data_IF_460366829071
#
_entry.id   IF_460366829071
#
_cell.length_a   1.000
_cell.length_b   1.000
_cell.length_c   1.000
_cell.angle_alpha   90.00
_cell.angle_beta   90.00
_cell.angle_gamma   90.00
#
_symmetry.space_group_name_H-M   'P 1'
#
loop_
_entity.id
_entity.type
_entity.pdbx_description
1 polymer ?
#
# COMPACT_ATOMS: atom_id res chain seq x y z
N UNK A 1 23.17 -38.68 14.36
CA UNK A 1 23.44 -37.08 14.48
C UNK A 1 21.97 -36.14 13.67
N UNK A 2 20.70 -35.61 14.48
CA UNK A 2 20.42 -35.03 13.90
C UNK A 2 21.08 -33.65 13.40
N UNK A 3 20.95 -33.82 11.89
CA UNK A 3 21.81 -32.66 11.14
C UNK A 3 20.71 -31.29 11.32
N UNK A 4 21.35 -30.31 11.90
CA UNK A 4 20.92 -28.98 12.24
C UNK A 4 20.69 -28.21 10.85
N UNK A 5 19.01 -28.27 10.75
CA UNK A 5 18.71 -27.62 9.46
C UNK A 5 17.95 -26.01 10.13
N UNK A 6 19.02 -25.14 9.72
CA UNK A 6 18.73 -23.79 10.15
C UNK A 6 17.88 -22.91 9.45
N UNK A 7 17.75 -23.38 8.10
CA UNK A 7 16.79 -23.11 7.22
C UNK A 7 15.29 -23.58 7.46
N UNK A 8 15.47 -24.53 7.48
CA UNK A 8 13.95 -26.20 7.44
C UNK A 8 13.40 -25.52 9.24
N UNK A 9 14.29 -25.00 10.21
CA UNK A 9 13.65 -24.51 11.40
C UNK A 9 12.87 -23.12 11.41
N UNK A 10 13.63 -22.28 10.05
CA UNK A 10 13.03 -21.06 10.22
C UNK A 10 11.93 -20.52 9.51
N UNK A 11 11.75 -21.93 8.85
CA UNK A 11 10.61 -21.91 7.94
C UNK A 11 9.92 -22.29 8.08
N UNK A 12 9.46 -23.76 9.20
CA UNK A 12 8.39 -24.24 9.93
C UNK A 12 8.29 -23.26 11.10
N UNK A 13 9.39 -21.88 11.59
CA UNK A 13 8.37 -21.61 12.32
C UNK A 13 7.47 -20.15 11.77
N UNK A 14 8.27 -19.46 10.93
CA UNK A 14 7.74 -18.26 9.70
C UNK A 14 6.28 -19.11 9.29
N UNK A 15 5.86 -20.40 8.96
CA UNK A 15 5.09 -20.52 8.12
C UNK A 15 3.69 -20.92 9.37
N UNK A 16 4.24 -20.52 10.46
CA UNK A 16 2.65 -21.23 11.52
C UNK A 16 2.16 -19.76 11.27
N UNK A 17 2.78 -18.42 11.62
CA UNK A 17 3.02 -17.15 12.10
C UNK A 17 2.16 -16.66 10.88
N UNK A 18 2.62 -17.13 9.48
CA UNK A 18 1.92 -16.75 8.37
C UNK A 18 0.50 -16.98 7.91
N UNK A 19 -0.25 -15.78 7.90
CA UNK A 19 -1.85 -16.45 7.26
C UNK A 19 -2.28 -15.78 6.27
N UNK A 20 -3.15 -16.54 5.51
CA UNK A 20 -3.63 -15.80 4.22
C UNK A 20 -4.70 -14.76 4.52
N UNK A 21 -4.93 -14.23 3.76
CA UNK A 21 -5.91 -12.50 4.24
C UNK A 21 -6.82 -13.22 2.94
N UNK A 22 -8.01 -13.18 3.28
CA UNK A 22 -9.28 -13.57 1.74
C UNK A 22 -10.45 -11.98 2.07
N UNK A 23 -10.37 -11.40 1.29
CA UNK A 23 -11.24 -10.11 0.96
C UNK A 23 -12.95 -10.57 0.03
N UNK A 24 -13.75 -10.84 1.24
CA UNK A 24 -15.05 -10.97 0.74
C UNK A 24 -15.96 -9.87 0.59
N UNK A 25 -16.77 -9.67 0.05
CA UNK A 25 -17.63 -8.57 -0.50
C UNK A 25 -19.31 -9.54 -0.71
N UNK A 26 -20.29 -9.15 -0.06
CA UNK A 26 -21.38 -9.39 0.17
C UNK A 26 -22.17 -8.36 -0.68
N UNK A 27 -22.48 -8.88 -2.50
CA UNK A 27 -23.02 -8.08 -3.48
C UNK A 27 -24.45 -8.12 -3.44
N UNK A 28 -25.26 -7.58 -4.29
CA UNK A 28 -26.43 -7.76 -4.88
C UNK A 28 -26.30 -8.26 -6.37
N UNK A 29 -27.27 -9.72 -6.43
CA UNK A 29 -26.67 -10.59 -7.79
C UNK A 29 -27.66 -9.49 -8.78
N UNK A 30 -26.93 -9.30 -9.67
CA UNK A 30 -27.81 -8.48 -11.18
C UNK A 30 -28.05 -9.23 -11.95
N UNK A 31 -29.31 -9.09 -12.17
CA UNK A 31 -30.12 -10.28 -13.19
C UNK A 31 -30.42 -9.71 -14.23
N UNK A 32 -29.73 -8.83 -14.83
CA UNK A 32 -29.51 -8.46 -15.98
C UNK A 32 -29.48 -6.75 -16.25
N UNK A 33 -29.61 -6.22 -17.59
CA UNK A 33 -29.57 -4.68 -18.00
C UNK A 33 -31.03 -4.23 -18.58
N UNK A 34 -31.46 -2.89 -18.21
CA UNK A 34 -32.59 -2.23 -19.15
C UNK A 34 -32.20 -1.13 -19.95
N UNK A 35 -32.59 -0.83 -21.17
CA UNK A 35 -31.95 0.17 -21.93
C UNK A 35 -32.83 1.37 -20.71
N UNK A 36 -32.25 2.22 -20.30
CA UNK A 36 -33.58 3.72 -19.87
C UNK A 36 -33.04 4.83 -21.09
N UNK A 37 -33.72 5.67 -21.35
CA UNK A 37 -33.90 7.02 -22.15
C UNK A 37 -34.11 7.90 -21.40
N UNK A 38 -32.98 8.85 -21.18
CA UNK A 38 -33.00 10.12 -20.22
C UNK A 38 -32.49 11.15 -21.24
N UNK A 39 -33.36 12.23 -21.98
CA UNK A 39 -33.01 13.46 -22.43
C UNK A 39 -32.50 12.74 -23.95
N UNK A 40 -32.90 12.10 -24.45
CA UNK A 40 -32.86 11.30 -26.01
C UNK A 40 -31.20 10.69 -25.35
N UNK A 41 -30.84 9.81 -24.47
CA UNK A 41 -29.57 9.60 -24.11
C UNK A 41 -29.75 8.27 -23.87
N UNK A 42 -29.53 6.85 -24.19
CA UNK A 42 -29.60 5.79 -23.51
C UNK A 42 -28.46 5.23 -22.68
N UNK A 43 -29.17 4.86 -21.34
CA UNK A 43 -28.41 4.70 -20.48
C UNK A 43 -28.81 3.24 -20.18
N UNK A 44 -27.59 2.43 -19.73
CA UNK A 44 -27.93 0.95 -19.78
C UNK A 44 -27.86 0.50 -17.91
N UNK A 45 -29.04 0.13 -17.36
CA UNK A 45 -28.99 0.25 -15.46
C UNK A 45 -29.02 -1.53 -15.27
N UNK A 46 -28.52 -1.65 -14.64
CA UNK A 46 -28.39 -2.61 -13.96
C UNK A 46 -29.44 -3.21 -13.21
N UNK A 47 -30.42 -4.01 -13.45
CA UNK A 47 -31.36 -4.76 -12.63
C UNK A 47 -30.66 -5.40 -11.38
N UNK A 48 -30.92 -5.15 -10.42
CA UNK A 48 -30.06 -6.16 -8.94
C UNK A 48 -31.80 -6.52 -8.57
N UNK A 49 -31.52 -7.83 -8.25
CA UNK A 49 -32.36 -8.70 -7.58
C UNK A 49 -32.19 -8.21 -5.65
N UNK A 50 -33.23 -7.77 -5.50
CA UNK A 50 -33.43 -7.34 -4.12
C UNK A 50 -33.42 -8.17 -2.93
N UNK A 51 -32.85 -9.65 -3.43
CA UNK A 51 -32.87 -10.56 -1.92
C UNK A 51 -32.11 -11.23 -2.26
N UNK A 52 -31.73 -11.76 -3.46
CA UNK A 52 -30.28 -12.72 -3.65
C UNK A 52 -29.50 -11.64 -3.66
N UNK A 53 -28.01 -12.08 -2.89
CA UNK A 53 -26.51 -11.64 -2.28
C UNK A 53 -25.69 -12.56 -2.50
N UNK A 54 -24.67 -12.61 -3.06
CA UNK A 54 -23.46 -12.85 -3.38
C UNK A 54 -22.27 -12.77 -2.93
N UNK A 55 -21.66 -13.29 -2.01
CA UNK A 55 -19.93 -13.26 -1.22
C UNK A 55 -19.25 -13.34 -2.98
N UNK A 56 -19.00 -12.22 -3.34
CA UNK A 56 -18.10 -12.24 -4.24
C UNK A 56 -16.61 -12.03 -3.93
N UNK A 57 -15.81 -13.17 -3.93
CA UNK A 57 -14.29 -13.35 -3.57
C UNK A 57 -13.61 -11.85 -4.47
N UNK A 58 -13.29 -11.01 -3.89
CA UNK A 58 -12.45 -9.74 -4.41
C UNK A 58 -11.10 -9.71 -4.69
N UNK A 59 -10.02 -11.32 -3.70
CA UNK A 59 -8.77 -11.41 -3.87
C UNK A 59 -8.35 -11.49 -2.54
N UNK A 60 -6.98 -11.96 -2.51
CA UNK A 60 -6.30 -11.93 -0.85
C UNK A 60 -5.13 -11.64 -1.05
N UNK A 61 -4.26 -12.06 -0.09
CA UNK A 61 -2.65 -11.84 0.04
C UNK A 61 -2.29 -12.82 1.42
N UNK A 62 -1.14 -12.20 1.91
CA UNK A 62 -0.68 -13.24 3.35
C UNK A 62 -0.62 -11.78 3.95
N UNK A 63 -0.56 -12.47 5.93
CA UNK A 63 0.04 -11.30 6.32
C UNK A 63 0.79 -11.92 7.41
N UNK A 64 1.41 -11.16 8.73
CA UNK A 64 2.04 -12.12 9.57
C UNK A 64 1.79 -11.63 10.87
N UNK A 65 1.26 -12.93 11.64
CA UNK A 65 1.06 -12.68 13.45
C UNK A 65 2.19 -11.80 13.93
N UNK A 66 2.20 -10.37 14.42
CA UNK A 66 3.85 -10.08 15.34
C UNK A 66 3.83 -10.41 16.65
N UNK A 67 2.19 -10.35 16.98
CA UNK A 67 1.88 -10.39 18.86
C UNK A 67 1.04 -11.77 18.68
N UNK A 68 1.40 -12.37 19.95
CA UNK A 68 0.73 -13.75 20.62
C UNK A 68 -0.98 -13.49 20.89
N UNK A 69 -1.19 -11.92 20.94
CA UNK A 69 -2.62 -11.52 21.10
C UNK A 69 -3.55 -11.51 19.62
N UNK A 70 -2.41 -11.84 18.46
CA UNK A 70 -3.39 -11.91 17.23
C UNK A 70 -2.72 -10.75 16.44
N UNK A 71 -2.27 -9.46 17.20
CA UNK A 71 -1.84 -8.64 15.51
C UNK A 71 -1.25 -9.02 14.72
N UNK A 72 -1.72 -8.58 13.51
CA UNK A 72 -0.99 -9.37 12.01
C UNK A 72 -0.84 -8.04 11.23
N UNK A 73 0.47 -8.37 10.77
CA UNK A 73 1.12 -7.66 9.46
C UNK A 73 0.54 -7.87 7.90
N UNK A 74 0.12 -6.90 7.14
CA UNK A 74 -0.16 -7.00 5.84
C UNK A 74 0.29 -6.12 5.27
N UNK A 75 0.18 -5.43 4.06
CA UNK A 75 0.03 -4.68 3.16
C UNK A 75 -1.37 -3.83 2.77
N UNK A 76 -1.38 -2.60 2.86
CA UNK A 76 -2.38 -1.65 2.89
C UNK A 76 -3.32 -2.34 1.88
N UNK A 77 -3.09 -2.06 0.29
CA UNK A 77 -3.66 -2.79 -0.70
C UNK A 77 -4.35 -3.91 -0.81
N UNK A 78 -3.24 -4.85 0.25
CA UNK A 78 -3.90 -6.07 0.60
C UNK A 78 -5.73 -5.69 1.51
N UNK A 79 -5.73 -4.87 1.91
CA UNK A 79 -6.97 -4.41 2.61
C UNK A 79 -7.79 -3.61 2.55
N UNK A 80 -7.61 -3.27 0.84
CA UNK A 80 -7.63 -1.81 0.18
C UNK A 80 -9.58 -1.39 0.76
N UNK A 81 -10.08 -2.01 0.63
CA UNK A 81 -11.57 -1.80 0.69
C UNK A 81 -12.41 -1.71 2.02
N UNK A 82 -12.57 -0.92 2.36
CA UNK A 82 -13.34 -0.07 3.98
C UNK A 82 -14.87 -1.44 4.26
N UNK A 83 -15.66 -1.49 2.73
CA UNK A 83 -16.71 -2.51 2.42
C UNK A 83 -16.59 -3.96 2.68
N UNK A 84 -15.35 -4.58 2.64
CA UNK A 84 -14.70 -5.77 2.20
C UNK A 84 -15.63 -6.26 3.83
N UNK A 85 -15.35 -7.53 3.78
CA UNK A 85 -15.12 -8.69 5.47
C UNK A 85 -13.93 -8.93 5.03
N UNK A 86 -13.36 -9.45 6.04
CA UNK A 86 -11.39 -9.81 5.84
C UNK A 86 -11.72 -10.98 7.02
N UNK A 87 -11.04 -12.41 6.48
CA UNK A 87 -10.58 -12.88 6.74
C UNK A 87 -9.39 -13.85 6.97
N UNK A 88 -8.88 -13.55 7.93
CA UNK A 88 -7.20 -14.91 8.12
C UNK A 88 -7.69 -16.06 7.83
N UNK A 89 -6.93 -16.88 7.49
CA UNK A 89 -6.84 -18.13 7.50
C UNK A 89 -5.40 -18.64 7.76
N UNK A 90 -5.49 -19.34 9.51
CA UNK A 90 -4.39 -20.02 9.84
C UNK A 90 -3.55 -21.21 8.95
N UNK A 91 -2.68 -21.45 9.44
CA UNK A 91 -1.58 -22.32 8.92
C UNK A 91 -1.95 -23.79 9.16
N UNK A 92 -2.88 -23.94 10.28
CA UNK A 92 -3.47 -24.95 10.32
C UNK A 92 -4.72 -25.17 10.24
N UNK A 93 -5.35 -24.15 8.86
CA UNK A 93 -6.56 -24.48 8.56
C UNK A 93 -7.86 -23.21 9.24
N UNK A 94 -7.57 -22.83 10.03
CA UNK A 94 -8.22 -22.66 11.07
C UNK A 94 -8.83 -21.06 10.68
N UNK A 95 -10.02 -20.84 9.96
CA UNK A 95 -10.86 -19.30 9.91
C UNK A 95 -10.89 -18.15 10.94
N UNK A 96 -10.16 -17.07 10.66
CA UNK A 96 -10.77 -16.04 11.85
C UNK A 96 -10.96 -14.94 11.24
N UNK A 97 -12.24 -14.28 11.95
CA UNK A 97 -12.37 -12.56 11.27
C UNK A 97 -11.50 -12.01 11.72
N UNK A 98 -11.51 -10.86 10.58
CA UNK A 98 -9.76 -10.26 10.75
C UNK A 98 -10.57 -8.59 10.84
N UNK A 99 -10.35 -7.72 11.75
CA UNK A 99 -10.32 -6.16 12.11
C UNK A 99 -8.97 -5.64 11.46
N UNK A 100 -9.15 -4.84 10.80
CA UNK A 100 -8.57 -3.62 10.47
C UNK A 100 -8.19 -2.83 11.39
N UNK A 101 -7.08 -2.55 12.27
CA UNK A 101 -6.88 -1.31 13.59
C UNK A 101 -6.37 -0.12 12.71
N UNK A 102 -5.72 -0.45 11.87
CA UNK A 102 -5.31 0.62 10.90
C UNK A 102 -4.36 0.48 10.07
N UNK A 103 -4.17 1.54 8.85
CA UNK A 103 -4.10 1.30 7.44
C UNK A 103 -2.82 2.82 7.25
N UNK A 104 -1.78 2.48 6.77
CA UNK A 104 -1.01 3.35 6.44
C UNK A 104 -0.65 3.24 4.90
N UNK A 105 -1.38 4.17 3.86
CA UNK A 105 -1.89 4.08 2.67
C UNK A 105 -0.15 4.96 2.07
N UNK A 106 0.38 5.59 2.57
CA UNK A 106 1.67 6.12 2.28
C UNK A 106 3.03 5.29 2.39
N UNK A 107 3.15 4.30 2.63
CA UNK A 107 4.25 3.18 3.13
C UNK A 107 2.75 1.85 2.64
N UNK A 108 2.52 1.93 2.44
CA UNK A 108 1.40 0.17 2.15
C UNK A 108 1.54 -0.59 2.64
N UNK A 109 1.50 -0.43 4.89
CA UNK A 109 1.15 -1.27 5.30
C UNK A 109 -0.11 -0.96 6.17
N UNK A 110 -0.75 -2.38 6.49
CA UNK A 110 -1.85 -2.34 7.42
C UNK A 110 -1.37 -3.06 8.52
N UNK A 111 -2.10 -2.19 9.86
CA UNK A 111 -2.57 -3.39 11.09
C UNK A 111 -3.42 -3.60 11.53
N UNK A 112 -3.66 -5.27 11.59
CA UNK A 112 -4.88 -5.48 11.67
C UNK A 112 -4.97 -6.80 12.79
N UNK A 113 -6.16 -6.89 13.36
CA UNK A 113 -6.19 -8.10 14.64
C UNK A 113 -7.18 -8.99 14.15
N UNK A 114 -6.60 -10.12 14.64
CA UNK A 114 -7.66 -11.75 14.81
C UNK A 114 -7.57 -11.89 16.34
N UNK A 115 -8.88 -12.70 16.79
CA UNK A 115 -9.32 -12.84 18.57
C UNK A 115 -8.86 -14.47 19.08
N UNK A 116 -8.40 -14.28 19.75
CA UNK A 116 -7.42 -15.44 20.43
C UNK A 116 -5.82 -15.26 20.91
N UNK A 117 -5.37 -16.08 21.53
CA UNK A 117 -4.26 -15.82 22.06
C UNK A 117 -3.02 -17.10 22.20
N UNK A 118 -1.88 -17.01 22.47
CA UNK A 118 -0.99 -17.82 22.25
C UNK A 118 -0.91 -18.07 20.55
N UNK A 119 -1.21 -17.31 19.94
CA UNK A 119 -0.22 -17.70 18.27
C UNK A 119 0.60 -17.64 18.20
N UNK A 120 1.20 -18.59 17.02
CA UNK A 120 2.59 -18.56 16.13
C UNK A 120 2.65 -17.11 15.67
N UNK A 121 3.69 -16.18 16.53
CA UNK A 121 4.41 -14.96 16.35
C UNK A 121 5.48 -14.50 15.80
N UNK A 122 6.25 -14.09 15.02
CA UNK A 122 7.57 -14.09 14.11
C UNK A 122 7.98 -12.37 14.88
N UNK A 123 9.38 -12.29 15.45
CA UNK A 123 9.86 -11.23 15.79
C UNK A 123 10.34 -10.30 14.71
N UNK A 124 9.81 -8.98 15.01
CA UNK A 124 10.58 -8.28 13.88
C UNK A 124 12.33 -7.61 13.92
N UNK A 125 12.91 -7.58 13.03
CA UNK A 125 14.01 -7.21 12.91
C UNK A 125 14.73 -6.20 12.90
N UNK A 126 15.90 -5.75 12.08
CA UNK A 126 16.35 -4.28 12.15
C UNK A 126 16.59 -4.42 10.30
N UNK A 127 15.82 -3.37 9.53
CA UNK A 127 16.17 -3.39 7.79
C UNK A 127 17.00 -2.49 7.41
N UNK A 128 17.99 -1.61 8.39
CA UNK A 128 18.25 -0.21 8.41
C UNK A 128 19.74 -0.41 8.28
N UNK A 129 20.63 -2.08 9.18
CA UNK A 129 22.05 -2.41 8.67
C UNK A 129 21.83 -3.45 7.25
N UNK A 130 21.23 -3.91 7.30
CA UNK A 130 20.69 -5.29 5.68
C UNK A 130 22.21 -4.79 4.88
N UNK A 131 23.16 -6.10 4.44
CA UNK A 131 23.53 -6.11 3.56
C UNK A 131 22.94 -6.63 2.40
N UNK A 132 24.08 -6.50 0.45
CA UNK A 132 23.82 -7.23 0.01
C UNK A 132 24.37 -8.62 0.00
N UNK A 133 23.88 -9.61 -0.48
CA UNK A 133 23.83 -11.12 -0.38
C UNK A 133 23.67 -11.79 1.21
N UNK A 134 22.53 -11.27 1.91
CA UNK A 134 22.66 -11.80 3.21
C UNK A 134 21.23 -12.51 2.52
N UNK A 135 21.38 -13.98 2.78
CA UNK A 135 20.82 -14.44 2.94
C UNK A 135 19.14 -14.15 3.34
N UNK A 136 17.62 -14.86 2.62
CA UNK A 136 16.64 -14.77 3.05
C UNK A 136 15.57 -15.45 2.96
N UNK A 137 14.49 -15.78 3.63
CA UNK A 137 13.39 -16.29 3.01
C UNK A 137 11.92 -15.46 3.15
N UNK A 138 11.60 -15.14 1.61
CA UNK A 138 10.44 -14.90 1.77
C UNK A 138 8.94 -16.28 1.70
N UNK A 139 8.36 -15.83 2.95
CA UNK A 139 7.02 -16.17 3.31
C UNK A 139 5.43 -16.21 2.75
N UNK A 140 4.94 -16.59 1.99
CA UNK A 140 3.67 -16.18 2.15
C UNK A 140 2.71 -17.55 1.60
N UNK A 141 1.41 -17.37 1.09
CA UNK A 141 0.36 -17.81 0.24
C UNK A 141 -0.33 -18.04 -0.95
N UNK A 142 0.58 -18.38 -1.65
CA UNK A 142 0.42 -18.00 -3.01
C UNK A 142 -0.90 -18.17 -3.65
N UNK A 143 -1.96 -17.48 -3.73
CA UNK A 143 -2.88 -18.21 -4.60
C UNK A 143 -3.83 -18.72 -3.84
N UNK A 144 -4.10 -19.10 -2.29
CA UNK A 144 -4.75 -19.84 -1.47
C UNK A 144 -4.88 -21.27 -1.67
N UNK A 145 -4.42 -21.54 -3.25
CA UNK A 145 -3.76 -23.02 -3.57
C UNK A 145 -2.96 -23.46 -3.21
N UNK A 146 -1.80 -22.72 -2.95
CA UNK A 146 -0.41 -23.34 -2.36
C UNK A 146 -0.13 -22.60 -0.94
N UNK A 147 -0.83 -23.04 0.11
CA UNK A 147 -0.50 -22.40 1.36
C UNK A 147 0.84 -22.70 1.93
N UNK A 148 1.41 -22.05 2.40
CA UNK A 148 3.26 -21.67 3.48
C UNK A 148 3.89 -21.54 2.33
N UNK A 149 3.86 -21.36 1.17
CA UNK A 149 5.50 -21.21 0.41
C UNK A 149 6.12 -20.75 0.73
N UNK A 150 7.30 -21.17 0.55
CA UNK A 150 9.03 -20.67 1.33
C UNK A 150 9.66 -20.43 -0.03
N UNK A 151 10.23 -19.28 -0.50
CA UNK A 151 11.65 -19.21 -0.81
C UNK A 151 12.45 -18.57 -0.51
N UNK A 152 14.04 -19.63 -0.97
CA UNK A 152 14.83 -19.20 -0.30
C UNK A 152 16.27 -17.74 -1.45
N UNK A 153 16.28 -16.74 -0.99
CA UNK A 153 17.26 -16.04 -1.98
C UNK A 153 17.94 -15.10 -1.16
N UNK A 154 18.56 -14.14 -1.71
CA UNK A 154 19.88 -13.07 -1.10
C UNK A 154 19.19 -11.56 -1.08
N UNK A 155 19.53 -10.70 -0.56
CA UNK A 155 19.66 -9.42 -0.85
C UNK A 155 20.03 -8.99 -1.95
N UNK A 156 19.05 -8.69 -2.81
CA UNK A 156 20.20 -8.02 -4.52
C UNK A 156 19.95 -6.70 -4.53
N UNK A 157 19.44 -6.16 -3.86
CA UNK A 157 19.29 -4.51 -3.93
C UNK A 157 18.77 -4.01 -2.12
N UNK A 158 19.13 -2.84 -2.17
CA UNK A 158 18.68 -1.59 -1.16
C UNK A 158 18.23 -0.34 -1.79
N UNK A 159 17.27 0.11 -0.87
CA UNK A 159 16.70 1.75 -1.46
C UNK A 159 16.18 1.73 -2.91
N UNK A 160 15.21 0.71 -3.43
CA UNK A 160 14.67 0.43 -4.63
C UNK A 160 13.79 1.24 -4.92
N UNK A 161 13.54 2.13 -6.28
CA UNK A 161 12.70 2.34 -6.59
C UNK A 161 11.53 1.51 -7.57
N UNK A 162 10.63 1.34 -7.74
CA UNK A 162 9.41 1.14 -8.50
C UNK A 162 8.51 1.29 -9.28
N UNK A 163 8.02 1.16 -10.24
CA UNK A 163 6.38 1.40 -10.51
C UNK A 163 6.07 -0.25 -10.97
N UNK A 164 4.94 -0.27 -9.83
CA UNK A 164 4.17 -1.51 -9.95
C UNK A 164 2.98 -1.59 -10.47
N UNK A 165 2.02 -2.28 -11.11
CA UNK A 165 0.77 -1.91 -11.32
C UNK A 165 0.05 -2.99 -9.98
N UNK A 166 -1.18 -2.45 -9.16
CA UNK A 166 -1.60 -2.54 -8.06
C UNK A 166 -2.91 -3.75 -8.98
N UNK A 167 -3.54 -4.39 -7.84
CA UNK A 167 -4.51 -4.93 -8.12
C UNK A 167 -5.47 -4.38 -8.85
N UNK A 168 -5.76 -3.10 -8.58
CA UNK A 168 -7.05 -2.26 -8.79
C UNK A 168 -6.69 -1.62 -10.62
N UNK A 169 -5.26 -1.95 -11.06
CA UNK A 169 -5.22 -1.51 -12.57
C UNK A 169 -4.33 0.10 -12.23
N UNK A 170 -4.04 0.75 -10.66
CA UNK A 170 -3.28 1.51 -10.03
C UNK A 170 -1.84 1.17 -10.72
N UNK A 171 -1.22 2.47 -10.98
CA UNK A 171 0.57 2.63 -11.02
C UNK A 171 0.58 2.74 -9.22
N UNK A 172 1.55 1.87 -9.03
CA UNK A 172 1.80 2.63 -7.56
C UNK A 172 3.60 2.33 -7.68
N UNK A 173 3.89 3.90 -7.34
CA UNK A 173 5.16 3.98 -6.83
C UNK A 173 5.97 3.94 -5.37
N UNK A 174 6.40 2.58 -5.43
CA UNK A 174 7.07 2.39 -4.23
C UNK A 174 8.95 2.96 -4.20
N UNK A 175 9.08 3.52 -2.96
CA UNK A 175 10.23 3.77 -3.00
C UNK A 175 11.07 2.76 -1.84
N UNK A 176 12.12 3.23 -1.60
CA UNK A 176 12.83 2.53 -0.08
C UNK A 176 12.99 0.78 -0.27
N UNK A 177 12.70 -0.07 -0.91
CA UNK A 177 12.43 -0.93 -1.26
C UNK A 177 13.74 -1.97 -0.88
N UNK A 178 13.78 -2.81 -0.26
CA UNK A 178 14.89 -4.15 -0.18
C UNK A 178 14.39 -5.24 -1.77
N UNK A 179 15.21 -4.94 -1.89
CA UNK A 179 15.14 -6.38 -3.27
C UNK A 179 16.27 -7.48 -3.26
N UNK A 180 14.92 -8.89 -3.41
CA UNK A 180 15.71 -9.64 -3.58
C UNK A 180 15.03 -10.68 -4.59
N UNK A 181 16.10 -11.57 -4.97
CA UNK A 181 15.88 -12.89 -5.72
C UNK A 181 14.95 -14.10 -5.51
N UNK A 182 14.68 -13.83 -4.29
CA UNK A 182 14.20 -15.24 -3.61
C UNK A 182 12.39 -14.90 -4.56
N UNK A 183 11.59 -15.45 -4.93
CA UNK A 183 10.87 -16.24 -5.51
C UNK A 183 9.16 -15.52 -4.70
N UNK A 184 9.32 -14.64 -5.52
CA UNK A 184 7.62 -13.47 -4.42
C UNK A 184 6.63 -13.78 -5.80
N UNK A 185 5.60 -14.49 -5.85
CA UNK A 185 4.48 -14.40 -6.19
C UNK A 185 3.27 -13.65 -6.23
N UNK A 186 2.22 -13.31 -6.91
CA UNK A 186 1.04 -12.92 -6.34
C UNK A 186 0.50 -13.78 -5.60
N UNK A 187 0.08 -13.36 -4.53
CA UNK A 187 -0.72 -14.26 -2.86
C UNK A 187 0.39 -14.14 -1.92
N UNK A 188 2.09 -13.77 -1.84
CA UNK A 188 2.55 -13.24 -1.26
C UNK A 188 2.97 -12.11 -0.80
N UNK A 189 2.20 -11.19 -1.16
CA UNK A 189 1.95 -9.77 -0.72
C UNK A 189 1.57 -9.80 0.61
N UNK A 190 2.45 -8.94 1.27
CA UNK A 190 2.04 -8.66 3.01
C UNK A 190 2.61 -9.82 3.47
N UNK A 191 3.27 -10.96 3.11
CA UNK A 191 4.07 -12.26 3.96
C UNK A 191 5.32 -11.38 4.34
N UNK A 192 5.85 -12.14 5.09
CA UNK A 192 7.21 -11.32 5.49
C UNK A 192 8.34 -11.94 4.68
N UNK A 193 9.32 -11.34 4.59
CA UNK A 193 10.54 -11.31 4.36
C UNK A 193 11.73 -11.57 5.38
N UNK A 194 12.31 -12.56 5.72
CA UNK A 194 12.98 -13.34 6.75
C UNK A 194 14.45 -13.44 6.39
N UNK A 195 15.24 -12.94 7.78
CA UNK A 195 16.93 -13.19 7.70
C UNK A 195 17.15 -14.65 8.66
N UNK A 196 18.15 -14.82 8.26
CA UNK A 196 18.87 -16.25 8.90
C UNK A 196 19.16 -16.09 10.66
N UNK A 197 18.29 -15.39 11.18
CA UNK A 197 18.18 -14.99 12.16
C UNK A 197 16.62 -15.80 12.93
N UNK A 198 15.94 -15.73 12.01
CA UNK A 198 14.34 -15.80 11.64
C UNK A 198 13.81 -14.32 12.31
N UNK A 199 13.82 -13.48 12.20
CA UNK A 199 13.19 -11.80 12.19
C UNK A 199 13.13 -11.56 10.73
N UNK A 200 12.05 -10.78 11.09
CA UNK A 200 11.28 -10.28 9.88
C UNK A 200 12.22 -9.35 9.17
N UNK A 201 12.72 -8.85 8.48
CA UNK A 201 13.14 -7.63 8.13
C UNK A 201 12.60 -6.98 6.88
N UNK A 202 11.83 -7.69 6.07
CA UNK A 202 10.80 -6.57 5.34
C UNK A 202 9.38 -7.74 5.15
N UNK A 203 8.52 -6.71 4.36
CA UNK A 203 6.84 -7.19 3.87
C UNK A 203 7.08 -7.02 2.40
N UNK A 204 6.91 -7.83 1.62
CA UNK A 204 6.66 -8.71 0.64
C UNK A 204 5.28 -7.96 -0.17
N UNK A 205 5.82 -6.99 -1.25
CA UNK A 205 4.66 -6.12 -1.71
C UNK A 205 4.37 -6.63 -3.48
N UNK A 206 5.75 -6.86 -3.99
CA UNK A 206 5.74 -6.36 -5.54
C UNK A 206 6.47 -7.34 -6.17
N UNK A 207 6.54 -7.80 -7.45
CA UNK A 207 7.34 -7.45 -8.51
C UNK A 207 7.07 -7.17 -9.64
N UNK A 208 8.16 -6.71 -10.47
CA UNK A 208 7.90 -6.29 -12.17
C UNK A 208 7.37 -7.51 -13.15
N UNK A 209 6.45 -7.04 -13.54
CA UNK A 209 5.79 -8.07 -14.94
C UNK A 209 6.76 -8.96 -15.96
N UNK A 210 6.62 -9.72 -16.13
CA UNK A 210 7.65 -9.94 -17.14
C UNK A 210 9.52 -10.30 -16.92
N UNK A 211 9.47 -9.75 -15.54
CA UNK A 211 11.15 -9.58 -14.77
C UNK A 211 10.94 -11.13 -14.20
N UNK A 212 11.89 -11.73 -14.04
CA UNK A 212 12.20 -13.13 -13.04
C UNK A 212 13.21 -12.54 -11.87
N UNK A 213 13.34 -13.40 -10.87
CA UNK A 213 13.52 -12.94 -9.93
C UNK A 213 13.76 -11.60 -9.66
N UNK A 214 12.93 -10.84 -9.53
CA UNK A 214 13.22 -9.14 -9.15
C UNK A 214 11.79 -9.21 -7.93
N UNK A 215 12.16 -9.73 -7.09
CA UNK A 215 11.13 -9.44 -5.88
C UNK A 215 11.24 -8.14 -4.91
N UNK A 216 10.52 -7.79 -4.43
CA UNK A 216 10.60 -6.37 -3.55
C UNK A 216 9.89 -6.49 -2.13
N UNK A 217 10.40 -5.74 -1.66
CA UNK A 217 9.71 -5.75 0.11
C UNK A 217 9.99 -4.65 0.81
N UNK A 218 9.16 -4.00 1.28
CA UNK A 218 8.97 -2.78 2.32
C UNK A 218 10.04 -2.84 3.50
N UNK A 219 10.91 -2.23 3.78
CA UNK A 219 11.49 -2.66 4.95
C UNK A 219 10.85 -2.85 6.31
N UNK A 220 11.37 -3.32 7.35
CA UNK A 220 10.64 -3.48 8.70
C UNK A 220 10.16 -2.18 9.36
N UNK A 221 11.34 -1.71 9.28
CA UNK A 221 11.47 -0.47 10.21
C UNK A 221 10.51 0.47 10.46
N UNK A 222 9.55 0.58 9.10
CA UNK A 222 8.22 1.57 8.79
C UNK A 222 6.94 1.09 9.71
N UNK A 223 6.88 -0.38 9.23
CA UNK A 223 6.09 -0.98 9.91
C UNK A 223 6.24 -0.70 11.57
N UNK A 224 7.86 -0.83 12.08
CA UNK A 224 7.56 -0.90 13.86
C UNK A 224 7.29 0.50 14.09
N UNK A 225 7.63 1.71 13.10
CA UNK A 225 7.24 2.92 13.38
C UNK A 225 5.54 3.13 13.65
N UNK A 226 4.74 2.46 12.76
CA UNK A 226 3.47 2.36 12.49
C UNK A 226 2.68 1.91 13.71
N UNK A 227 3.13 0.32 14.06
CA UNK A 227 3.48 0.11 15.65
C UNK A 227 3.27 0.87 16.65
N UNK A 228 4.11 1.61 17.10
CA UNK A 228 4.56 2.39 18.38
C UNK A 228 3.49 3.84 18.16
N UNK A 229 3.11 3.97 16.96
CA UNK A 229 2.21 4.94 16.71
C UNK A 229 0.69 4.12 17.06
N UNK A 230 0.62 3.40 16.65
CA UNK A 230 -0.57 2.97 17.58
C UNK A 230 -0.73 2.89 18.91
N UNK A 231 0.40 2.03 19.26
CA UNK A 231 0.60 2.44 20.46
C UNK A 231 0.31 3.59 21.80
N UNK A 232 1.15 4.82 20.58
CA UNK A 232 1.31 6.10 21.38
C UNK A 232 -0.55 6.82 21.74
N UNK A 233 -0.78 6.37 20.28
CA UNK A 233 -2.06 7.38 19.77
C UNK A 233 -3.03 6.94 19.49
N UNK A 234 -3.06 5.08 19.81
CA UNK A 234 -4.43 4.43 19.07
C UNK A 234 -4.94 4.50 17.51
N UNK A 235 -3.80 4.97 16.96
CA UNK A 235 -3.99 5.71 15.48
C UNK A 235 -2.60 5.66 14.58
N UNK A 236 -2.47 5.51 13.45
CA UNK A 236 -1.41 5.77 12.47
C UNK A 236 -1.61 7.53 12.34
N UNK A 237 -0.63 8.13 12.12
CA UNK A 237 -0.99 9.94 12.12
C UNK A 237 0.02 10.10 10.66
N UNK A 238 -1.12 10.73 10.06
CA UNK A 238 -0.62 10.58 8.32
C UNK A 238 -0.29 12.17 7.96
N UNK A 239 0.66 12.53 7.49
CA UNK A 239 1.09 13.93 6.88
C UNK A 239 0.43 13.83 5.81
N UNK A 240 0.06 15.30 5.86
CA UNK A 240 -1.49 15.64 4.44
C UNK A 240 -0.86 17.14 4.22
N UNK A 241 -1.38 17.34 2.70
CA UNK A 241 -1.61 17.85 2.34
C UNK A 241 -2.92 19.00 1.50
N UNK A 242 -3.55 17.46 1.32
CA UNK A 242 -4.78 18.18 1.39
C UNK A 242 -5.41 18.38 0.00
N UNK A 243 -5.10 17.83 -1.06
CA UNK A 243 -5.46 18.49 -2.62
C UNK A 243 -5.45 17.00 -3.23
N UNK A 244 -6.12 17.48 -4.21
CA UNK A 244 -6.84 16.15 -5.45
C UNK A 244 -5.64 16.98 -6.46
N UNK A 245 -4.53 16.10 -7.45
CA UNK A 245 -4.08 16.42 -8.23
C UNK A 245 -3.96 15.05 -9.41
N UNK A 246 -3.41 15.89 -10.70
CA UNK A 246 -3.13 14.69 -11.72
C UNK A 246 -1.32 15.09 -12.21
N UNK A 247 -0.92 13.94 -11.79
CA UNK A 247 0.97 13.75 -12.42
C UNK A 247 0.34 14.19 -13.66
N UNK A 248 1.20 15.65 -14.02
CA UNK A 248 1.66 15.53 -15.57
C UNK A 248 2.64 15.06 -15.89
N UNK A 249 2.69 14.48 -17.26
CA UNK A 249 3.80 13.56 -18.04
C UNK A 249 3.62 14.15 -19.43
N UNK A 250 4.51 14.68 -20.36
CA UNK A 250 4.13 14.91 -21.59
C UNK A 250 3.20 14.86 -22.59
N UNK A 251 2.29 13.64 -22.66
CA UNK A 251 0.94 13.69 -23.34
C UNK A 251 -0.31 14.26 -22.56
N UNK A 252 0.21 14.29 -20.96
CA UNK A 252 -1.07 15.35 -20.40
C UNK A 252 -0.90 16.65 -20.70
N UNK A 253 0.40 16.82 -20.63
CA UNK A 253 0.46 18.85 -20.43
C UNK A 253 0.42 19.15 -22.17
N UNK A 254 0.61 18.55 -23.13
CA UNK A 254 0.09 18.63 -24.67
C UNK A 254 -1.39 18.74 -25.09
N UNK A 255 -1.86 17.73 -24.39
CA UNK A 255 -3.49 17.61 -24.17
C UNK A 255 -4.46 19.03 -23.41
N UNK A 256 -3.74 19.15 -22.75
CA UNK A 256 -3.76 20.55 -21.77
C UNK A 256 -3.22 21.48 -22.05
N UNK A 257 -2.81 22.09 -23.22
CA UNK A 257 -1.67 23.29 -23.75
C UNK A 257 -1.21 24.16 -22.40
N UNK A 258 -0.52 22.81 -21.50
CA UNK A 258 0.44 23.51 -20.56
C UNK A 258 1.72 24.01 -20.53
N UNK A 259 2.33 24.84 -20.53
CA UNK A 259 3.66 25.30 -20.59
C UNK A 259 4.56 23.97 -19.89
N UNK A 260 4.10 23.11 -18.97
CA UNK A 260 5.53 22.33 -18.51
C UNK A 260 5.17 20.62 -18.64
N UNK A 261 6.25 20.01 -19.04
CA UNK A 261 5.85 18.78 -19.38
C UNK A 261 5.77 18.07 -18.09
N UNK A 262 5.87 18.74 -16.66
CA UNK A 262 6.14 18.38 -15.66
C UNK A 262 4.99 18.88 -14.45
N UNK A 263 5.05 18.40 -13.31
CA UNK A 263 4.17 18.76 -12.06
C UNK A 263 2.79 17.86 -11.90
N UNK A 264 2.18 18.93 -10.56
CA UNK A 264 1.08 17.92 -10.29
C UNK A 264 0.11 19.24 -10.42
N UNK A 265 -0.59 19.13 -11.29
CA UNK A 265 -1.94 19.77 -11.30
C UNK A 265 -2.74 19.57 -10.47
N UNK A 266 -3.15 20.46 -9.70
CA UNK A 266 -4.65 21.06 -8.70
C UNK A 266 -5.69 20.45 -9.80
N UNK A 267 -6.32 19.27 -9.55
CA UNK A 267 -8.16 19.49 -10.10
C UNK A 267 -8.70 18.49 -9.34
N UNK A 268 -9.90 18.44 -9.60
CA UNK A 268 -10.82 17.92 -9.15
C UNK A 268 -10.62 16.78 -10.00
N UNK A 269 -10.65 15.06 -9.27
CA UNK A 269 -11.23 13.85 -10.05
C UNK A 269 -12.67 13.82 -10.70
N UNK A 270 -13.97 14.44 -10.06
CA UNK A 270 -14.92 14.24 -10.52
C UNK A 270 -15.95 15.84 -10.35
N UNK A 271 -16.68 15.70 -10.87
CA UNK A 271 -17.77 16.79 -10.96
C UNK A 271 -18.52 17.02 -9.34
N UNK A 272 -18.46 18.19 -8.58
CA UNK A 272 -19.11 18.14 -7.22
C UNK A 272 -18.12 17.65 -6.12
N UNK A 273 -16.82 17.16 -6.76
CA UNK A 273 -15.67 17.19 -5.29
C UNK A 273 -14.65 18.23 -5.54
N UNK A 274 -14.46 18.59 -4.37
CA UNK A 274 -13.27 20.08 -4.19
C UNK A 274 -11.81 19.29 -4.67
N UNK A 275 -11.19 20.06 -5.67
CA UNK A 275 -9.58 19.68 -5.83
C UNK A 275 -8.87 19.80 -4.23
N UNK A 276 -9.34 21.12 -3.53
CA UNK A 276 -8.58 21.01 -2.37
C UNK A 276 -9.32 21.01 -1.16
N UNK A 277 -9.02 20.67 0.20
CA UNK A 277 -9.88 20.03 0.85
C UNK A 277 -9.72 21.23 1.71
N UNK A 278 -11.55 21.52 2.39
CA UNK A 278 -11.36 22.36 3.44
C UNK A 278 -10.83 22.24 4.55
N UNK A 279 -10.14 22.80 5.50
CA UNK A 279 -9.25 23.14 6.64
C UNK A 279 -7.97 22.48 6.43
N UNK A 280 -7.62 22.07 5.03
CA UNK A 280 -6.30 21.36 5.21
C UNK A 280 -4.97 22.17 5.44
N UNK A 281 -3.73 21.86 5.12
CA UNK A 281 -2.72 22.51 4.74
C UNK A 281 -2.21 22.91 3.22
N UNK A 282 -3.11 22.63 2.09
CA UNK A 282 -3.05 23.21 0.78
C UNK A 282 -3.59 24.53 1.12
N UNK A 283 -5.44 25.04 1.56
CA UNK A 283 -5.92 25.66 1.84
C UNK A 283 -5.56 26.87 2.67
N UNK A 284 -4.62 26.06 3.85
CA UNK A 284 -4.16 27.66 4.73
C UNK A 284 -2.58 27.93 4.09
N UNK A 285 -1.95 26.98 3.16
CA UNK A 285 -1.02 27.65 2.80
C UNK A 285 -1.66 28.60 1.26
N UNK A 286 -2.65 29.06 0.87
CA UNK A 286 -2.90 29.51 -0.31
C UNK A 286 -3.68 28.81 -1.68
N UNK A 287 -2.77 27.61 -1.30
CA UNK A 287 -2.84 26.85 -2.85
C UNK A 287 -4.51 26.74 -3.54
N UNK A 288 -4.49 26.98 -5.31
CA UNK A 288 -5.94 26.77 -6.02
C UNK A 288 -6.08 25.80 -6.89
N UNK A 289 -7.25 25.30 -7.24
CA UNK A 289 -7.35 24.60 -8.36
C UNK A 289 -6.98 25.18 -9.64
N UNK A 290 -6.26 24.22 -10.21
CA UNK A 290 -5.31 24.99 -11.61
C UNK A 290 -4.43 25.32 -11.28
N UNK A 291 -3.78 25.13 -9.55
CA UNK A 291 -2.28 25.35 -9.23
C UNK A 291 -1.49 24.30 -10.35
N UNK A 292 -0.07 24.41 -10.87
CA UNK A 292 0.53 23.29 -11.23
C UNK A 292 1.49 23.32 -10.04
N UNK A 293 1.81 22.64 -8.95
CA UNK A 293 3.00 22.16 -8.10
C UNK A 293 4.25 21.99 -9.01
N UNK A 294 5.13 22.63 -9.34
CA UNK A 294 6.79 22.28 -10.14
C UNK A 294 7.71 21.18 -9.36
N UNK A 295 7.96 21.99 -8.54
CA UNK A 295 8.83 21.53 -7.10
C UNK A 295 8.42 21.40 -5.70
N UNK A 296 8.67 20.40 -5.08
CA UNK A 296 8.76 20.52 -3.53
C UNK A 296 9.76 19.82 -2.79
N UNK A 297 10.59 21.03 -1.88
CA UNK A 297 11.90 21.17 -1.45
C UNK A 297 12.98 20.80 -2.71
N UNK A 298 12.98 21.58 -3.42
CA UNK A 298 14.29 22.06 -4.61
C UNK A 298 13.64 20.76 -5.37
N UNK A 299 13.07 19.80 -5.41
CA UNK A 299 13.07 18.83 -6.42
C UNK A 299 11.47 18.55 -7.49
N UNK A 300 11.85 18.64 -8.79
CA UNK A 300 11.23 18.69 -9.26
C UNK A 300 9.83 17.76 -9.37
N UNK A 301 8.58 17.58 -9.55
CA UNK A 301 7.48 16.90 -9.33
C UNK A 301 7.47 16.66 -11.02
N UNK A 302 7.21 15.03 -10.90
CA UNK A 302 7.52 14.17 -12.30
C UNK A 302 6.47 13.02 -11.86
N UNK A 303 6.24 11.73 -12.93
CA UNK A 303 5.67 10.72 -13.15
C UNK A 303 6.60 9.65 -12.27
N UNK A 304 7.61 9.81 -12.09
CA UNK A 304 8.86 9.06 -11.69
C UNK A 304 8.69 9.56 -10.16
N UNK A 305 9.12 11.04 -9.53
CA UNK A 305 8.54 11.05 -8.26
C UNK A 305 7.62 12.06 -8.18
N UNK A 306 6.78 12.07 -6.91
CA UNK A 306 5.21 12.55 -6.87
C UNK A 306 5.30 13.00 -5.86
N UNK A 307 4.18 13.99 -5.22
CA UNK A 307 3.95 14.18 -3.87
C UNK A 307 3.82 13.40 -3.11
N UNK A 308 3.82 12.26 -3.26
CA UNK A 308 3.47 10.67 -2.01
C UNK A 308 4.79 10.67 -1.29
N UNK A 309 5.65 10.63 -3.13
CA UNK A 309 7.29 10.62 -2.33
C UNK A 309 7.48 11.54 -1.41
N UNK A 310 7.21 12.77 -1.94
CA UNK A 310 7.94 13.69 -0.58
C UNK A 310 7.16 13.44 0.71
N UNK A 311 5.81 13.02 0.83
CA UNK A 311 4.96 12.66 2.48
C UNK A 311 6.15 11.62 2.63
N UNK A 312 6.31 10.88 1.92
CA UNK A 312 7.03 9.50 2.46
C UNK A 312 8.47 9.96 3.60
N UNK A 313 9.37 10.82 3.29
CA UNK A 313 10.58 11.49 3.45
C UNK A 313 10.19 12.84 4.85
N UNK A 314 8.70 13.01 5.12
CA UNK A 314 8.24 13.86 6.27
C UNK A 314 6.94 13.73 7.22
N UNK A 315 7.32 14.83 8.27
CA UNK A 315 6.27 14.57 9.48
C UNK A 315 5.48 15.35 9.23
N UNK A 316 4.68 15.21 10.37
CA UNK A 316 3.43 16.16 10.84
C UNK A 316 4.19 17.61 11.34
N UNK A 317 3.91 18.63 10.99
CA UNK A 317 4.46 19.87 11.44
C UNK A 317 6.16 20.36 10.41
N UNK A 318 6.41 19.36 9.46
CA UNK A 318 7.55 19.95 8.80
C UNK A 318 6.95 20.81 7.84
N UNK A 319 7.51 22.17 7.58
CA UNK A 319 7.46 22.98 6.40
C UNK A 319 8.08 22.73 5.25
N UNK A 320 7.43 22.86 3.97
CA UNK A 320 7.88 22.42 2.61
C UNK A 320 7.59 23.73 1.55
N UNK A 321 8.85 24.25 0.90
CA UNK A 321 8.79 24.86 -0.04
C UNK A 321 8.05 24.24 -1.20
N UNK A 322 7.06 25.00 -1.63
CA UNK A 322 6.43 24.21 -2.97
C UNK A 322 6.61 25.61 -4.12
N UNK A 323 7.35 25.26 -5.42
CA UNK A 323 7.51 25.91 -6.79
C UNK A 323 6.17 25.72 -6.73
N UNK A 324 5.16 26.84 -7.08
CA UNK A 324 4.16 26.59 -7.69
C UNK A 324 4.37 27.48 -8.78
N UNK A 325 3.39 27.18 -9.89
CA UNK A 325 2.92 28.35 -11.31
C UNK A 325 1.15 27.92 -11.21
N UNK A 326 0.93 29.49 -10.91
CA UNK A 326 -0.54 29.90 -11.36
C UNK A 326 -0.61 31.33 -12.20
N UNK A 327 -1.94 31.14 -13.14
CA UNK A 327 -1.85 32.07 -14.25
C UNK A 327 -0.65 33.04 -14.84
N UNK A 328 -0.06 32.22 -15.19
CA UNK A 328 1.71 32.61 -16.00
C UNK A 328 2.18 33.14 -15.05
N UNK A 329 2.72 32.79 -13.72
CA UNK A 329 3.60 32.92 -12.74
C UNK A 329 3.91 32.27 -11.93
N UNK A 330 5.44 31.69 -12.01
CA UNK A 330 5.67 31.19 -10.86
C UNK A 330 5.63 31.76 -9.46
N UNK A 331 5.93 31.33 -8.42
CA UNK A 331 5.54 31.67 -7.17
C UNK A 331 6.12 30.30 -5.79
N UNK A 332 6.73 31.32 -4.54
CA UNK A 332 6.97 29.89 -3.75
C UNK A 332 5.92 29.79 -2.60
N UNK A 333 5.22 29.08 -2.33
CA UNK A 333 4.36 28.76 -1.43
C UNK A 333 4.87 27.87 -0.25
N UNK A 334 4.90 27.86 0.88
CA UNK A 334 5.40 26.98 2.20
C UNK A 334 4.24 26.46 2.29
N UNK A 335 3.97 25.09 2.90
CA UNK A 335 3.12 24.16 3.34
C UNK A 335 3.47 23.69 4.39
N UNK A 336 3.02 23.59 5.54
CA UNK A 336 3.04 22.98 6.97
C UNK A 336 2.27 21.72 7.03
N UNK A 337 2.56 20.46 7.17
CA UNK A 337 2.22 19.40 6.94
C UNK A 337 1.47 19.25 8.00
N UNK A 338 0.16 19.60 8.21
CA UNK A 338 -1.19 18.64 9.47
C UNK A 338 -1.76 17.20 9.11
N UNK A 339 -1.65 16.90 10.36
CA UNK A 339 -2.61 15.12 10.35
C UNK A 339 -3.23 15.47 9.44
N UNK A 340 -3.78 14.38 8.11
CA UNK A 340 -4.93 14.10 7.81
C UNK A 340 -6.10 13.96 8.80
N UNK A 341 -7.18 14.68 8.79
CA UNK A 341 -8.20 14.70 10.06
C UNK A 341 -8.87 13.39 9.10
N UNK A 342 -9.63 12.78 10.25
CA UNK A 342 -10.40 11.13 9.87
C UNK A 342 -11.74 11.49 9.86
#
# INVERSE_FOLDING_TARGET
MLKYRPITTIANKASKAVVSIIATKNLPKIDGFYPVTVENKKFIIPKFQKEERTDVDLGGGSGFIVHQDGIVLTNSHVVEDPNADYTAVLSNGTSKTMKIIARDPIHDIAICSIEGSNHPSLSLGDSSALQLGEYVLAVGNALGEFSNTVSLGIISGLSRFIQAQGQNRTMEHLRGLIQTDAAINPGNSGGPLINMQGKVIGINTAVISGAQNLGFSIPIHQAKEDLKQIEQYGRIRIPFLGIRYLILDQEQSRKQKLPFEYGALITRPEAGTPAILKGSSAEKAGLQEYDIILEANERKITPSFTLQDILQNHSIGDKIPLKVWRQGKERTVTIELEEKKQ
#
